data_IF_815802465358
#
_entry.id   IF_815802465358
#
_cell.length_a   1.000
_cell.length_b   1.000
_cell.length_c   1.000
_cell.angle_alpha   90.00
_cell.angle_beta   90.00
_cell.angle_gamma   90.00
#
_symmetry.space_group_name_H-M   'P 1'
#
loop_
_entity.id
_entity.type
_entity.pdbx_description
1 polymer ?
#
# COMPACT_ATOMS: atom_id res chain seq x y z
N UNK A 1 15.70 51.33 -31.59
CA UNK A 1 16.58 50.29 -31.97
C UNK A 1 17.69 49.77 -31.52
N UNK A 2 17.39 48.29 -30.79
CA UNK A 2 18.67 47.14 -31.01
C UNK A 2 17.75 46.63 -29.33
N UNK A 3 18.18 45.19 -30.01
CA UNK A 3 17.25 44.14 -28.88
C UNK A 3 15.71 43.48 -29.54
N UNK A 4 15.86 42.93 -30.52
CA UNK A 4 15.00 41.83 -31.10
C UNK A 4 15.43 40.99 -31.85
N UNK A 5 16.64 40.40 -32.07
CA UNK A 5 17.21 39.29 -32.67
C UNK A 5 18.05 38.15 -31.96
N UNK A 6 17.06 37.56 -31.30
CA UNK A 6 17.82 36.18 -30.34
C UNK A 6 16.64 35.45 -30.22
N UNK A 7 15.22 35.13 -31.12
CA UNK A 7 14.54 34.26 -30.43
C UNK A 7 14.65 33.10 -31.92
N UNK A 8 14.81 33.78 -33.45
CA UNK A 8 14.71 33.32 -33.88
C UNK A 8 15.84 31.52 -34.14
N UNK A 9 16.48 30.88 -33.25
CA UNK A 9 17.05 29.64 -33.71
C UNK A 9 16.57 28.62 -32.87
N UNK A 10 15.47 28.75 -31.79
CA UNK A 10 15.33 27.56 -31.12
C UNK A 10 14.22 26.58 -32.22
N UNK A 11 13.37 27.31 -32.95
CA UNK A 11 11.86 27.10 -33.59
C UNK A 11 12.60 25.98 -34.66
N UNK A 12 13.67 25.68 -35.05
CA UNK A 12 14.31 24.70 -36.46
C UNK A 12 14.96 23.58 -35.84
N UNK A 13 15.10 23.30 -34.65
CA UNK A 13 15.49 21.88 -34.74
C UNK A 13 14.23 21.03 -34.15
N UNK A 14 12.86 20.74 -34.60
CA UNK A 14 11.77 20.11 -34.48
C UNK A 14 11.52 19.32 -35.71
N UNK A 15 11.66 19.73 -36.62
CA UNK A 15 10.99 18.96 -38.05
C UNK A 15 12.65 18.56 -39.13
N UNK A 16 12.95 17.12 -37.94
CA UNK A 16 13.72 16.26 -38.79
C UNK A 16 13.91 14.95 -37.86
N UNK A 17 13.09 13.86 -37.49
CA UNK A 17 14.01 12.44 -37.28
C UNK A 17 12.30 12.02 -37.16
N UNK A 18 12.56 10.87 -38.75
CA UNK A 18 11.62 9.84 -38.61
C UNK A 18 10.55 9.51 -38.16
N UNK A 19 9.16 9.18 -38.57
CA UNK A 19 8.35 8.20 -38.33
C UNK A 19 8.80 6.65 -38.47
N UNK A 20 9.03 6.46 -37.65
CA UNK A 20 8.94 4.32 -37.59
C UNK A 20 8.15 3.93 -36.56
N UNK A 21 7.37 3.15 -36.90
CA UNK A 21 6.47 2.40 -36.06
C UNK A 21 7.27 1.61 -35.04
N UNK A 22 7.25 2.07 -33.78
CA UNK A 22 7.07 1.23 -32.40
C UNK A 22 6.75 1.61 -31.01
N UNK A 23 6.07 0.44 -31.02
CA UNK A 23 5.31 0.78 -29.89
C UNK A 23 6.55 0.57 -28.68
N UNK A 24 7.30 1.51 -27.93
CA UNK A 24 8.31 2.04 -27.16
C UNK A 24 7.51 3.22 -26.02
N UNK A 25 8.02 2.47 -24.60
CA UNK A 25 7.99 4.03 -24.10
C UNK A 25 9.33 4.56 -24.14
N UNK A 26 9.38 5.97 -23.17
CA UNK A 26 10.59 6.77 -23.62
C UNK A 26 11.81 6.36 -22.92
N UNK A 27 13.04 6.25 -23.86
CA UNK A 27 13.94 5.73 -22.82
C UNK A 27 14.42 6.25 -21.80
N UNK A 28 15.37 5.67 -20.91
CA UNK A 28 15.51 6.14 -19.58
C UNK A 28 16.49 7.50 -19.75
N UNK A 29 17.21 7.59 -20.55
CA UNK A 29 17.92 8.70 -21.00
C UNK A 29 16.87 10.28 -21.57
N UNK A 30 16.21 10.28 -22.11
CA UNK A 30 14.51 10.46 -22.51
C UNK A 30 14.21 11.18 -21.19
N UNK A 31 13.58 10.06 -20.48
CA UNK A 31 13.03 10.27 -18.95
C UNK A 31 13.91 11.48 -18.41
N UNK A 32 15.28 10.90 -18.14
CA UNK A 32 16.32 12.03 -17.42
C UNK A 32 16.15 13.36 -18.27
N UNK A 33 16.15 13.61 -18.75
CA UNK A 33 15.69 14.72 -19.88
C UNK A 33 14.72 15.64 -19.68
N UNK A 34 13.61 15.30 -19.81
CA UNK A 34 12.26 15.09 -19.20
C UNK A 34 12.24 15.71 -17.98
N UNK A 35 12.53 14.82 -16.71
CA UNK A 35 12.38 15.16 -15.62
C UNK A 35 13.29 16.28 -15.13
N UNK A 36 14.54 16.62 -16.23
CA UNK A 36 14.77 18.10 -15.65
C UNK A 36 14.67 19.09 -16.28
N UNK A 37 13.71 18.75 -17.22
CA UNK A 37 12.39 19.60 -18.05
C UNK A 37 11.85 20.12 -17.40
N UNK A 38 11.20 19.11 -16.72
CA UNK A 38 10.07 19.21 -15.79
C UNK A 38 10.31 20.17 -14.16
N UNK A 39 11.59 19.58 -13.82
CA UNK A 39 11.85 20.35 -12.46
C UNK A 39 12.64 21.71 -12.51
N UNK A 40 12.81 22.08 -13.82
CA UNK A 40 12.90 23.50 -13.89
C UNK A 40 12.04 24.55 -13.80
N UNK A 41 10.82 23.87 -14.79
CA UNK A 41 9.45 23.81 -15.12
C UNK A 41 8.52 24.50 -13.79
N UNK A 42 8.90 23.68 -12.88
CA UNK A 42 8.14 23.64 -11.59
C UNK A 42 9.29 24.71 -10.60
N UNK A 43 10.30 25.02 -10.71
CA UNK A 43 11.12 25.70 -10.17
C UNK A 43 10.84 27.06 -10.79
N UNK A 44 10.93 26.95 -11.86
CA UNK A 44 10.08 28.74 -12.36
C UNK A 44 8.77 28.84 -12.26
N UNK A 45 7.61 27.85 -12.01
CA UNK A 45 6.28 28.04 -11.51
C UNK A 45 6.29 28.56 -10.64
N UNK A 46 7.23 27.97 -9.37
CA UNK A 46 7.27 28.03 -7.62
C UNK A 46 8.05 29.99 -7.56
N UNK A 47 8.75 30.06 -8.70
CA UNK A 47 9.65 31.33 -8.63
C UNK A 47 8.40 32.48 -9.41
N UNK A 48 8.16 32.51 -9.95
CA UNK A 48 6.70 33.02 -10.46
C UNK A 48 6.00 33.49 -9.05
N UNK A 49 5.11 32.12 -8.93
CA UNK A 49 4.60 32.51 -7.54
C UNK A 49 5.33 33.41 -6.77
N UNK A 50 6.65 33.53 -6.16
CA UNK A 50 7.20 34.19 -5.34
C UNK A 50 7.12 35.53 -5.26
N UNK A 51 7.13 35.92 -7.07
CA UNK A 51 7.23 37.32 -7.66
C UNK A 51 5.87 38.25 -8.06
N UNK A 52 5.19 37.53 -8.03
CA UNK A 52 3.15 38.39 -8.09
C UNK A 52 2.31 38.02 -7.91
N UNK A 53 2.34 38.59 -6.67
CA UNK A 53 0.84 39.38 -6.61
C UNK A 53 0.46 39.99 -7.73
N UNK A 54 -0.23 39.00 -9.14
CA UNK A 54 -0.89 39.71 -10.20
C UNK A 54 -2.14 38.44 -10.30
N UNK A 55 -3.16 38.96 -9.36
CA UNK A 55 -4.68 38.22 -8.90
C UNK A 55 -5.61 39.21 -7.79
N UNK A 56 -5.16 39.75 -7.54
CA UNK A 56 -6.13 41.03 -6.60
C UNK A 56 -6.70 42.44 -6.98
N UNK A 57 -5.84 42.34 -8.51
CA UNK A 57 -6.17 43.85 -8.87
C UNK A 57 -7.42 44.10 -9.60
N UNK A 58 -8.36 42.82 -9.78
CA UNK A 58 -9.82 42.79 -10.59
C UNK A 58 -10.30 43.62 -9.85
N UNK A 59 -10.58 43.83 -8.43
CA UNK A 59 -11.43 44.33 -7.59
C UNK A 59 -11.26 45.98 -7.18
N UNK A 60 -9.93 46.45 -7.04
CA UNK A 60 -9.74 47.72 -6.79
C UNK A 60 -9.45 48.83 -8.38
N UNK A 61 -10.45 49.31 -9.13
CA UNK A 61 -10.62 50.59 -9.79
C UNK A 61 -12.14 50.75 -9.91
N UNK A 62 -11.98 52.02 -9.82
CA UNK A 62 -13.59 53.39 -9.63
C UNK A 62 -14.55 53.37 -8.32
N UNK A 63 -14.36 54.02 -7.49
CA UNK A 63 -14.80 55.03 -7.55
C UNK A 63 -15.64 55.45 -8.90
N UNK A 64 -16.87 55.26 -9.19
CA UNK A 64 -17.46 55.84 -10.08
C UNK A 64 -18.91 55.39 -9.72
N UNK A 65 -19.51 56.91 -9.15
CA UNK A 65 -20.97 57.16 -9.36
C UNK A 65 -21.72 56.28 -10.27
N UNK A 66 -22.70 55.42 -9.44
CA UNK A 66 -24.39 55.14 -10.51
C UNK A 66 -24.95 54.88 -9.50
N UNK A 67 -25.66 55.38 -8.97
CA UNK A 67 -27.19 55.29 -8.55
C UNK A 67 -28.12 55.32 -9.50
N UNK A 68 -28.88 54.14 -9.13
CA UNK A 68 -30.46 54.22 -9.66
C UNK A 68 -30.26 52.69 -10.67
N UNK A 69 -31.44 52.16 -9.97
CA UNK A 69 -32.08 50.77 -10.66
C UNK A 69 -32.08 49.93 -10.90
N UNK A 70 -31.74 48.93 -10.12
CA UNK A 70 -32.36 47.26 -10.08
C UNK A 70 -33.36 47.61 -8.80
N UNK A 71 -34.79 47.47 -8.77
CA UNK A 71 -35.47 47.10 -8.29
C UNK A 71 -35.47 46.06 -8.46
N UNK A 72 -35.67 44.72 -7.23
CA UNK A 72 -35.28 43.23 -6.76
C UNK A 72 -36.67 42.94 -6.29
N UNK A 73 -37.58 42.71 -6.50
CA UNK A 73 -39.06 42.69 -5.82
C UNK A 73 -38.48 41.05 -4.58
N UNK A 74 -37.84 41.21 -3.24
CA UNK A 74 -37.76 40.01 -2.51
C UNK A 74 -38.60 40.70 -1.41
N UNK A 75 -39.95 39.99 -1.31
CA UNK A 75 -40.60 40.69 0.13
C UNK A 75 -40.59 39.13 0.77
N UNK A 76 -39.65 39.60 1.76
CA UNK A 76 -39.55 38.21 2.82
C UNK A 76 -40.65 39.23 4.20
N UNK A 77 -41.37 37.88 4.34
CA UNK A 77 -42.56 37.77 5.22
C UNK A 77 -41.83 37.71 6.56
N UNK A 78 -41.73 37.85 7.66
CA UNK A 78 -41.32 37.30 9.07
C UNK A 78 -42.54 37.31 9.22
N UNK A 79 -42.49 35.73 9.95
CA UNK A 79 -43.77 34.94 10.86
C UNK A 79 -45.04 34.98 9.66
N UNK A 80 -44.85 33.66 9.78
CA UNK A 80 -46.07 32.97 9.60
C UNK A 80 -46.30 31.67 9.72
N UNK A 81 -46.97 31.35 11.09
CA UNK A 81 -47.39 30.41 11.64
C UNK A 81 -48.48 29.69 11.04
N UNK A 82 -48.52 28.67 10.78
CA UNK A 82 -49.46 27.33 10.46
C UNK A 82 -49.84 26.62 11.44
N UNK A 83 -51.12 26.24 12.28
CA UNK A 83 -51.94 25.19 12.90
C UNK A 83 -51.06 23.75 12.56
N UNK A 84 -50.52 22.90 14.06
CA UNK A 84 -51.44 21.58 14.01
C UNK A 84 -50.61 20.89 14.83
N UNK A 85 -51.85 20.65 15.64
CA UNK A 85 -51.42 19.53 17.07
C UNK A 85 -50.75 19.08 17.94
N UNK A 86 -50.80 19.38 19.44
CA UNK A 86 -50.37 18.60 20.27
C UNK A 86 -50.82 17.21 20.66
N UNK A 87 -49.61 16.46 21.15
CA UNK A 87 -49.63 16.10 22.49
C UNK A 87 -48.73 17.01 23.55
N UNK A 88 -49.27 16.79 24.73
CA UNK A 88 -48.80 17.31 26.10
C UNK A 88 -47.32 17.21 26.09
N UNK A 89 -46.86 18.16 26.67
CA UNK A 89 -45.48 17.72 27.70
C UNK A 89 -45.95 19.03 29.04
N UNK A 90 -45.09 18.40 30.01
CA UNK A 90 -45.35 19.04 31.72
C UNK A 90 -45.23 20.57 31.65
N UNK A 91 -45.87 21.60 32.47
CA UNK A 91 -45.54 22.90 33.47
C UNK A 91 -44.39 22.51 34.42
N UNK A 92 -43.02 23.61 34.10
CA UNK A 92 -42.36 24.30 34.96
C UNK A 92 -42.29 25.43 35.00
N UNK A 93 -42.13 25.87 36.02
CA UNK A 93 -42.88 27.43 36.44
C UNK A 93 -41.47 28.49 36.33
N UNK A 94 -42.08 29.86 36.30
CA UNK A 94 -41.31 30.51 37.05
C UNK A 94 -39.81 30.96 36.40
N UNK A 95 -39.33 32.95 36.10
CA UNK A 95 -40.23 33.69 36.62
C UNK A 95 -39.19 35.19 35.99
N UNK A 96 -40.03 36.23 35.62
CA UNK A 96 -39.63 37.54 35.25
C UNK A 96 -38.86 37.76 36.91
N UNK A 97 -38.03 39.01 36.53
CA UNK A 97 -38.46 40.66 36.74
C UNK A 97 -37.36 41.35 35.50
N UNK A 98 -37.76 42.20 35.09
CA UNK A 98 -38.69 43.33 35.60
C UNK A 98 -38.42 44.67 34.68
N UNK A 99 -39.02 45.84 34.01
CA UNK A 99 -38.78 46.62 33.32
C UNK A 99 -37.94 48.08 33.42
N UNK A 100 -37.15 48.87 33.26
CA UNK A 100 -36.72 50.00 33.55
C UNK A 100 -37.22 50.93 32.15
N UNK A 101 -37.41 52.36 32.41
CA UNK A 101 -37.82 53.12 31.31
C UNK A 101 -37.24 53.35 30.52
N UNK A 102 -37.76 53.50 29.14
CA UNK A 102 -37.24 54.59 28.10
C UNK A 102 -37.69 56.10 28.75
N UNK A 103 -36.65 57.14 28.37
CA UNK A 103 -37.48 58.41 27.95
C UNK A 103 -36.99 58.28 26.40
N UNK A 104 -38.11 59.33 25.57
CA UNK A 104 -37.62 60.09 24.41
C UNK A 104 -36.69 61.14 24.60
N UNK A 105 -35.84 61.22 23.32
CA UNK A 105 -35.57 62.40 23.43
C UNK A 105 -35.03 62.18 21.59
N UNK A 106 -35.49 62.83 20.76
CA UNK A 106 -35.12 63.36 19.03
C UNK A 106 -33.65 63.81 19.10
N UNK A 107 -33.02 63.34 17.93
CA UNK A 107 -31.64 63.24 17.50
C UNK A 107 -31.41 62.21 16.48
N UNK A 108 -31.46 63.17 15.25
CA UNK A 108 -31.23 62.19 14.04
C UNK A 108 -29.06 62.42 14.29
N UNK A 109 -28.58 60.81 13.89
CA UNK A 109 -27.09 60.89 13.70
C UNK A 109 -26.65 59.44 13.64
N UNK A 110 -26.43 58.64 12.43
CA UNK A 110 -25.74 57.86 12.30
C UNK A 110 -25.86 56.43 12.45
N UNK A 111 -26.49 55.69 11.20
CA UNK A 111 -25.77 54.36 11.22
C UNK A 111 -24.28 53.85 11.32
N UNK A 112 -24.70 53.34 12.60
CA UNK A 112 -23.33 52.58 12.98
C UNK A 112 -23.22 51.28 11.87
N UNK A 113 -22.32 51.26 11.13
CA UNK A 113 -21.74 49.91 10.58
C UNK A 113 -21.05 49.04 11.71
N UNK A 114 -21.74 48.24 11.90
CA UNK A 114 -21.25 47.13 12.92
C UNK A 114 -19.66 46.49 11.99
N UNK A 115 -18.70 47.03 12.40
CA UNK A 115 -17.64 46.71 12.00
C UNK A 115 -17.62 45.00 12.68
N UNK A 116 -18.02 44.11 11.80
CA UNK A 116 -17.93 42.50 12.26
C UNK A 116 -16.74 42.45 12.90
N UNK A 117 -16.16 42.43 13.86
CA UNK A 117 -14.86 41.78 14.91
C UNK A 117 -14.58 40.53 13.58
N UNK A 118 -12.72 40.68 13.73
CA UNK A 118 -12.21 39.35 13.35
C UNK A 118 -12.52 38.00 13.83
N UNK A 119 -13.13 37.68 15.08
CA UNK A 119 -13.58 36.95 16.03
C UNK A 119 -14.97 36.56 15.65
N UNK A 120 -15.58 37.45 15.31
CA UNK A 120 -17.01 36.97 15.09
C UNK A 120 -17.17 36.40 13.45
N UNK A 121 -16.62 37.13 12.20
CA UNK A 121 -16.23 36.52 11.28
C UNK A 121 -15.78 34.82 11.06
N UNK A 122 -14.47 34.76 11.92
CA UNK A 122 -14.08 33.31 12.39
C UNK A 122 -15.33 32.52 12.95
N UNK A 123 -16.01 33.20 13.96
CA UNK A 123 -17.45 32.23 14.55
C UNK A 123 -18.63 31.96 13.58
N UNK A 124 -18.80 33.35 12.54
CA UNK A 124 -19.30 32.84 10.99
C UNK A 124 -18.69 32.08 10.56
N UNK A 125 -17.61 32.25 9.79
CA UNK A 125 -17.17 31.49 9.11
C UNK A 125 -17.01 29.66 9.71
N UNK A 126 -16.99 29.83 10.63
CA UNK A 126 -17.39 28.12 11.86
C UNK A 126 -18.69 27.53 11.53
N UNK A 127 -19.35 28.41 11.90
CA UNK A 127 -20.85 28.35 11.79
C UNK A 127 -21.32 27.88 10.28
N UNK A 128 -21.00 28.51 8.80
CA UNK A 128 -21.25 28.28 8.00
C UNK A 128 -20.59 26.74 7.98
N UNK A 129 -19.17 26.36 8.33
CA UNK A 129 -18.49 25.26 7.73
C UNK A 129 -19.09 23.79 8.64
N UNK A 130 -20.13 24.25 9.86
CA UNK A 130 -20.62 23.27 10.61
C UNK A 130 -22.46 23.14 10.26
N UNK A 131 -22.97 23.74 8.99
CA UNK A 131 -24.28 23.78 8.64
C UNK A 131 -24.42 21.84 8.09
N UNK A 132 -24.98 21.38 8.42
CA UNK A 132 -25.48 19.67 7.91
C UNK A 132 -25.76 20.03 6.84
N UNK A 133 -24.70 19.57 5.78
CA UNK A 133 -24.84 19.08 4.25
C UNK A 133 -26.22 18.17 3.58
N UNK A 134 -26.90 17.84 4.64
CA UNK A 134 -28.28 17.00 4.18
C UNK A 134 -28.57 16.22 3.18
N UNK A 135 -27.76 16.93 1.93
CA UNK A 135 -27.87 15.68 0.88
C UNK A 135 -27.25 14.74 0.64
N UNK A 136 -25.93 14.34 1.10
CA UNK A 136 -25.00 13.91 1.22
C UNK A 136 -24.59 13.18 1.93
N UNK A 137 -24.75 13.75 3.19
CA UNK A 137 -24.27 12.98 4.28
C UNK A 137 -25.32 12.15 4.96
N UNK A 138 -26.28 12.54 4.94
CA UNK A 138 -27.38 11.38 4.94
C UNK A 138 -27.04 10.07 3.76
N UNK A 139 -26.65 10.17 2.88
CA UNK A 139 -26.44 9.02 1.87
C UNK A 139 -25.07 7.92 2.48
N UNK A 140 -24.15 8.82 2.99
CA UNK A 140 -23.45 8.15 3.63
C UNK A 140 -24.24 7.49 5.39
N UNK A 141 -24.72 7.86 5.61
CA UNK A 141 -25.96 7.49 7.20
C UNK A 141 -26.85 6.56 6.85
N UNK A 142 -27.26 6.36 5.55
CA UNK A 142 -28.32 5.58 5.13
C UNK A 142 -27.74 3.89 5.71
N UNK A 143 -29.06 2.98 5.77
CA UNK A 143 -29.12 1.70 6.01
C UNK A 143 -28.39 1.05 4.50
N UNK A 144 -28.60 1.67 3.20
CA UNK A 144 -28.15 1.12 2.22
C UNK A 144 -26.58 1.45 1.69
N UNK A 145 -26.04 2.17 2.54
CA UNK A 145 -24.54 2.51 1.86
C UNK A 145 -23.70 0.83 2.65
N UNK A 146 -23.44 0.54 1.38
CA UNK A 146 -22.38 -0.78 1.15
C UNK A 146 -20.84 -0.60 1.85
N UNK A 147 -20.38 0.99 1.63
CA UNK A 147 -18.77 1.60 2.18
C UNK A 147 -18.00 1.04 0.89
N UNK A 148 -18.15 0.21 -0.21
CA UNK A 148 -17.33 0.40 -1.88
C UNK A 148 -18.00 1.49 -2.62
N UNK A 149 -19.00 2.15 -2.60
CA UNK A 149 -19.26 3.19 -3.57
C UNK A 149 -17.75 4.37 -3.57
N UNK A 150 -17.40 4.84 -2.60
CA UNK A 150 -16.03 5.77 -2.68
C UNK A 150 -15.03 5.19 -3.34
N UNK A 151 -14.75 3.85 -3.26
CA UNK A 151 -13.66 2.94 -3.75
C UNK A 151 -13.68 2.50 -5.13
N UNK A 152 -13.11 3.11 -6.22
CA UNK A 152 -13.22 2.73 -7.67
C UNK A 152 -11.44 2.17 -8.18
N UNK A 153 -12.01 1.71 -9.01
CA UNK A 153 -10.84 0.43 -9.72
C UNK A 153 -10.97 1.21 -11.36
N UNK A 154 -9.92 1.76 -11.61
CA UNK A 154 -9.24 2.43 -12.74
C UNK A 154 -8.30 1.24 -13.95
N UNK A 155 -8.68 0.91 -14.55
CA UNK A 155 -7.73 -0.27 -15.83
C UNK A 155 -6.74 1.01 -16.44
N UNK A 156 -5.62 0.81 -16.02
CA UNK A 156 -4.66 1.63 -17.27
C UNK A 156 -4.83 1.40 -18.41
N UNK A 157 -4.48 2.68 -19.46
CA UNK A 157 -4.40 2.56 -20.99
C UNK A 157 -3.46 3.68 -21.62
N UNK A 158 -2.71 3.01 -22.48
CA UNK A 158 -1.81 4.08 -22.81
C UNK A 158 -2.68 5.37 -23.79
N UNK A 159 -1.91 6.55 -23.13
CA UNK A 159 -2.58 8.16 -23.80
C UNK A 159 -3.81 7.89 -23.48
N UNK A 160 -4.19 7.41 -22.43
CA UNK A 160 -5.85 7.54 -22.45
C UNK A 160 -5.93 8.73 -20.82
N UNK A 161 -6.77 9.50 -21.26
CA UNK A 161 -7.20 11.14 -20.18
C UNK A 161 -8.38 10.14 -19.61
N UNK A 162 -8.14 9.78 -17.71
CA UNK A 162 -8.82 9.54 -16.85
C UNK A 162 -9.37 10.51 -16.39
N UNK A 163 -11.42 10.76 -16.14
CA UNK A 163 -11.98 11.78 -15.46
C UNK A 163 -12.18 11.42 -14.01
N UNK A 164 -11.49 11.94 -12.95
CA UNK A 164 -11.42 11.93 -11.51
C UNK A 164 -12.77 12.81 -10.68
N UNK A 165 -13.72 12.50 -10.50
CA UNK A 165 -14.38 13.38 -9.32
C UNK A 165 -13.60 14.08 -8.19
N UNK A 166 -13.40 14.75 -7.82
CA UNK A 166 -13.08 14.99 -6.35
C UNK A 166 -14.40 16.39 -5.90
N UNK A 167 -14.22 16.57 -4.23
CA UNK A 167 -15.03 17.31 -3.79
C UNK A 167 -14.39 18.48 -3.19
N UNK A 168 -14.56 19.38 -3.22
CA UNK A 168 -14.04 20.57 -1.89
C UNK A 168 -13.88 19.72 -0.81
N UNK A 169 -12.54 19.97 -0.05
CA UNK A 169 -12.28 19.86 1.54
C UNK A 169 -12.08 18.42 1.58
N UNK A 170 -12.36 17.49 0.74
CA UNK A 170 -12.22 16.46 0.74
C UNK A 170 -11.33 15.36 -0.21
N UNK A 171 -10.30 14.83 0.49
CA UNK A 171 -9.08 14.42 -0.24
C UNK A 171 -9.71 12.56 -0.90
N UNK A 172 -9.02 12.86 -2.52
CA UNK A 172 -9.02 11.72 -3.16
C UNK A 172 -7.82 10.86 -3.27
N UNK A 173 -7.87 9.70 -2.87
CA UNK A 173 -6.25 9.48 -2.97
C UNK A 173 -6.17 7.98 -3.84
N UNK A 174 -5.13 8.61 -5.11
CA UNK A 174 -4.94 7.39 -5.96
C UNK A 174 -3.73 6.56 -5.65
N UNK A 175 -4.11 5.40 -5.74
CA UNK A 175 -3.29 4.31 -5.48
C UNK A 175 -2.49 4.02 -6.98
N UNK A 176 -1.49 3.29 -6.95
CA UNK A 176 -0.25 2.93 -8.31
C UNK A 176 0.14 1.26 -7.65
N UNK A 177 0.31 0.89 -9.13
CA UNK A 177 0.49 -0.22 -9.05
C UNK A 177 2.54 -0.55 -8.82
N UNK A 178 3.25 1.46 -9.18
CA UNK A 178 4.20 1.12 -9.39
C UNK A 178 4.09 2.49 -8.65
N UNK A 179 5.16 2.77 -7.81
CA UNK A 179 5.70 3.92 -7.37
C UNK A 179 6.13 4.89 -7.95
N UNK A 180 5.49 6.28 -7.45
CA UNK A 180 5.22 7.50 -8.09
C UNK A 180 6.93 8.23 -8.28
N UNK A 181 7.17 8.17 -9.53
CA UNK A 181 8.20 9.27 -9.30
C UNK A 181 8.10 10.44 -9.23
N UNK A 182 7.52 11.74 -10.28
CA UNK A 182 7.09 12.98 -10.32
C UNK A 182 5.38 13.18 -10.59
N UNK A 183 4.84 14.39 -10.60
CA UNK A 183 4.03 14.28 -10.89
C UNK A 183 4.19 16.12 -11.22
N UNK A 184 3.47 16.25 -12.43
CA UNK A 184 2.29 17.48 -12.63
C UNK A 184 1.20 17.82 -12.47
N UNK A 185 0.94 19.07 -12.00
CA UNK A 185 -0.57 19.77 -11.61
C UNK A 185 -0.29 20.82 -12.46
N UNK A 186 -1.56 21.00 -12.88
CA UNK A 186 -1.99 22.57 -13.48
C UNK A 186 -2.13 23.57 -12.62
N UNK A 187 -3.10 23.35 -11.99
CA UNK A 187 -3.37 24.42 -11.28
C UNK A 187 -3.44 24.10 -9.73
N UNK A 188 -2.23 24.64 -9.51
CA UNK A 188 -1.88 24.35 -7.74
C UNK A 188 -2.47 25.70 -6.40
N UNK A 189 -3.24 26.62 -7.32
CA UNK A 189 -3.85 27.09 -6.40
C UNK A 189 -4.99 26.57 -5.93
N UNK A 190 -5.91 25.94 -6.74
CA UNK A 190 -7.23 25.29 -6.75
C UNK A 190 -7.06 23.91 -6.18
N UNK A 191 -6.19 23.56 -6.41
CA UNK A 191 -5.72 21.59 -6.34
C UNK A 191 -4.33 21.79 -5.38
N UNK A 192 -4.42 21.07 -4.38
CA UNK A 192 -3.39 20.29 -3.65
C UNK A 192 -2.90 18.78 -3.77
N UNK A 193 -1.91 18.86 -3.86
CA UNK A 193 -1.69 16.93 -3.83
C UNK A 193 -0.60 17.11 -2.89
N UNK A 194 -0.73 16.06 -2.15
CA UNK A 194 -0.03 15.84 -1.29
C UNK A 194 0.41 13.59 -1.16
N UNK A 195 1.91 14.05 -1.16
CA UNK A 195 2.53 12.38 -1.19
C UNK A 195 2.69 11.53 0.38
N UNK A 196 2.16 10.31 0.30
CA UNK A 196 2.17 9.52 1.47
C UNK A 196 3.38 9.02 1.82
N UNK A 197 3.47 9.46 3.43
CA UNK A 197 4.95 9.37 3.92
C UNK A 197 5.39 7.78 3.78
N UNK A 198 4.28 7.00 4.08
CA UNK A 198 4.24 5.67 4.16
C UNK A 198 3.95 4.89 3.10
N UNK A 199 3.88 5.32 1.93
CA UNK A 199 3.89 4.42 0.18
C UNK A 199 4.16 5.83 -0.98
N UNK A 200 4.87 5.03 -1.15
CA UNK A 200 5.37 6.06 -2.78
C UNK A 200 4.21 5.99 -4.01
N UNK A 201 3.84 4.42 -3.91
CA UNK A 201 2.65 4.64 -4.77
C UNK A 201 1.45 5.46 -4.67
N UNK A 202 1.14 6.24 -3.56
CA UNK A 202 0.34 6.91 -3.56
C UNK A 202 -0.26 8.41 -3.47
N UNK A 203 -0.25 9.25 -3.99
CA UNK A 203 -0.86 10.67 -3.65
C UNK A 203 -2.64 11.13 -3.24
N UNK A 204 -2.29 11.96 -2.24
CA UNK A 204 -3.82 12.55 -2.23
C UNK A 204 -3.98 13.65 -3.06
N UNK A 205 -5.04 13.97 -3.71
CA UNK A 205 -5.60 15.25 -4.22
C UNK A 205 -7.19 15.64 -3.44
N UNK A 206 -6.89 17.14 -2.91
CA UNK A 206 -7.65 18.07 -1.69
C UNK A 206 -7.92 19.07 -3.23
N UNK A 207 -8.68 19.24 -3.63
CA UNK A 207 -9.08 20.72 -4.24
C UNK A 207 -9.44 21.59 -2.96
N UNK A 208 -9.33 23.06 -3.04
CA UNK A 208 -9.80 24.13 -2.04
C UNK A 208 -10.74 24.78 -2.57
N UNK A 209 -10.99 24.64 -3.80
CA UNK A 209 -12.65 25.56 -4.12
C UNK A 209 -13.26 24.64 -5.02
N UNK A 210 -14.45 24.87 -4.91
CA UNK A 210 -15.82 24.87 -6.02
C UNK A 210 -15.71 25.09 -7.24
N UNK A 211 -16.43 23.91 -8.23
CA UNK A 211 -16.71 23.77 -9.44
C UNK A 211 -15.43 24.06 -10.72
N UNK A 212 -14.30 24.00 -9.65
CA UNK A 212 -13.01 24.08 -10.26
C UNK A 212 -12.77 22.95 -11.09
N UNK A 213 -11.77 22.49 -11.84
CA UNK A 213 -11.28 21.96 -13.05
C UNK A 213 -9.47 21.58 -13.17
N UNK A 214 -8.65 20.83 -13.43
CA UNK A 214 -7.45 20.48 -13.80
C UNK A 214 -6.97 19.37 -14.17
N UNK A 215 -5.89 19.58 -15.12
CA UNK A 215 -5.31 18.61 -15.12
C UNK A 215 -4.09 18.11 -14.55
N UNK A 216 -3.66 16.46 -13.65
CA UNK A 216 -2.73 15.87 -12.94
C UNK A 216 -2.35 14.30 -14.15
N UNK A 217 -1.01 14.94 -14.32
CA UNK A 217 0.01 14.31 -14.99
C UNK A 217 1.17 13.44 -13.86
N UNK A 218 1.30 11.81 -13.99
CA UNK A 218 1.80 10.92 -13.07
C UNK A 218 2.78 10.39 -13.96
N UNK A 219 3.97 10.46 -13.17
CA UNK A 219 5.29 9.65 -13.81
C UNK A 219 5.36 8.40 -12.89
N UNK A 220 5.29 7.09 -13.45
CA UNK A 220 5.48 5.86 -12.39
C UNK A 220 6.93 5.64 -12.92
N UNK A 221 7.66 4.37 -11.70
CA UNK A 221 8.56 4.10 -11.70
C UNK A 221 9.01 3.27 -13.16
N UNK A 222 8.19 2.37 -13.62
CA UNK A 222 8.28 1.92 -15.22
C UNK A 222 8.09 2.53 -16.38
N UNK A 223 8.03 3.92 -16.05
CA UNK A 223 8.08 4.66 -17.11
C UNK A 223 6.82 5.07 -17.83
N UNK A 224 5.71 4.54 -17.26
CA UNK A 224 4.35 4.88 -17.66
C UNK A 224 3.82 6.60 -17.27
N UNK A 225 2.47 6.87 -18.29
CA UNK A 225 2.22 8.20 -17.99
C UNK A 225 1.03 7.86 -17.73
N UNK A 226 0.53 8.65 -16.69
CA UNK A 226 -0.81 8.64 -16.28
C UNK A 226 -1.67 10.15 -16.33
N UNK A 227 -2.52 9.93 -17.45
CA UNK A 227 -3.45 11.43 -17.55
C UNK A 227 -4.59 11.46 -16.81
N UNK A 228 -4.59 12.96 -15.88
CA UNK A 228 -6.03 12.24 -15.32
C UNK A 228 -6.38 14.02 -15.39
N UNK A 229 -7.78 14.46 -15.52
CA UNK A 229 -8.53 15.20 -15.81
C UNK A 229 -9.41 15.40 -14.04
N UNK A 230 -9.08 16.32 -13.58
CA UNK A 230 -9.68 16.49 -12.34
C UNK A 230 -10.91 17.59 -12.24
N UNK A 231 -11.76 17.54 -11.53
CA UNK A 231 -12.88 18.41 -11.17
C UNK A 231 -13.60 18.16 -10.05
N UNK A 232 -13.55 19.62 -9.35
CA UNK A 232 -14.08 19.53 -7.52
C UNK A 232 -15.53 20.27 -7.53
N UNK A 233 -16.24 19.33 -7.23
CA UNK A 233 -17.52 18.75 -7.20
C UNK A 233 -18.17 19.66 -5.47
N UNK A 234 -19.18 20.32 -5.40
CA UNK A 234 -20.03 20.54 -4.02
C UNK A 234 -20.74 19.79 -3.33
N UNK A 235 -20.73 19.90 -1.92
CA UNK A 235 -22.12 19.43 -1.44
C UNK A 235 -23.49 19.08 -1.92
N UNK A 236 -23.90 19.75 -2.83
CA UNK A 236 -24.93 19.58 -3.28
C UNK A 236 -25.18 18.77 -4.65
N UNK A 237 -23.95 17.70 -5.11
CA UNK A 237 -23.97 17.12 -5.77
C UNK A 237 -24.36 15.66 -5.14
N UNK A 238 -25.19 15.00 -6.20
CA UNK A 238 -25.69 13.62 -5.94
C UNK A 238 -25.24 12.57 -6.06
N UNK A 239 -23.91 12.80 -6.45
CA UNK A 239 -23.24 11.49 -6.88
C UNK A 239 -21.74 11.25 -5.63
N UNK A 240 -20.96 10.11 -4.84
CA UNK A 240 -20.51 10.34 -4.23
C UNK A 240 -19.42 10.62 -4.88
N UNK A 241 -18.48 11.21 -3.96
CA UNK A 241 -17.31 11.42 -4.02
C UNK A 241 -16.29 10.62 -4.34
N UNK A 242 -15.17 10.36 -5.23
CA UNK A 242 -14.27 9.26 -4.91
C UNK A 242 -12.83 9.23 -3.77
N UNK A 243 -13.23 8.61 -3.12
CA UNK A 243 -12.34 8.61 -1.99
C UNK A 243 -11.20 7.86 -1.95
N UNK A 244 -11.28 6.60 -2.92
CA UNK A 244 -9.74 6.07 -3.08
C UNK A 244 -10.01 5.56 -4.89
N UNK A 245 -9.17 5.49 -5.58
CA UNK A 245 -8.75 5.40 -6.71
C UNK A 245 -8.14 4.29 -7.24
N UNK A 246 -7.81 3.27 -7.21
CA UNK A 246 -6.84 2.43 -7.63
C UNK A 246 -6.79 2.39 -8.82
N UNK A 247 -5.76 2.04 -9.44
CA UNK A 247 -5.28 2.21 -10.76
C UNK A 247 -4.37 1.17 -11.21
N UNK A 248 -5.18 0.39 -11.54
CA UNK A 248 -4.51 -1.07 -11.82
C UNK A 248 -3.79 -1.11 -13.21
N UNK A 249 -2.98 -1.79 -13.65
CA UNK A 249 -2.37 -2.42 -14.98
C UNK A 249 -2.16 -3.36 -15.23
N UNK A 250 -2.96 -4.01 -16.28
CA UNK A 250 -3.38 -5.34 -16.09
C UNK A 250 -1.87 -6.09 -16.63
N UNK A 251 -1.07 -5.72 -17.26
CA UNK A 251 0.56 -6.17 -17.23
C UNK A 251 1.57 -6.51 -15.91
N UNK A 252 1.53 -5.44 -15.28
CA UNK A 252 1.88 -5.22 -13.65
C UNK A 252 1.44 -6.59 -13.08
N UNK A 253 0.61 -6.64 -13.06
CA UNK A 253 -0.49 -7.20 -12.40
C UNK A 253 -0.16 -9.11 -13.05
N UNK A 254 -0.16 -9.29 -14.07
CA UNK A 254 0.08 -10.32 -14.92
C UNK A 254 1.92 -10.71 -14.31
N UNK A 255 2.73 -10.18 -13.96
CA UNK A 255 3.98 -10.05 -13.91
C UNK A 255 3.36 -10.36 -12.31
N UNK A 256 3.22 -9.69 -11.49
CA UNK A 256 3.62 -10.21 -10.15
C UNK A 256 2.49 -11.91 -9.84
N UNK A 257 1.50 -12.09 -10.79
CA UNK A 257 0.77 -12.94 -10.90
C UNK A 257 1.91 -14.15 -11.26
N UNK A 258 2.46 -14.01 -12.34
CA UNK A 258 3.60 -14.77 -13.04
C UNK A 258 4.86 -15.35 -12.31
N UNK A 259 5.18 -13.71 -11.31
CA UNK A 259 6.51 -14.07 -10.40
C UNK A 259 5.87 -14.66 -9.28
N UNK A 260 4.74 -14.41 -8.60
CA UNK A 260 3.80 -15.43 -7.72
C UNK A 260 3.81 -16.54 -8.03
N UNK A 261 3.96 -17.08 -9.06
CA UNK A 261 3.57 -18.55 -9.36
C UNK A 261 4.70 -19.25 -9.65
N UNK A 262 5.43 -18.71 -10.37
CA UNK A 262 7.21 -19.13 -10.68
C UNK A 262 7.81 -19.53 -8.84
N UNK A 263 7.54 -18.19 -8.06
CA UNK A 263 8.06 -18.55 -6.33
C UNK A 263 7.31 -20.01 -6.01
N UNK A 264 5.88 -19.24 -6.53
CA UNK A 264 5.10 -21.19 -5.47
C UNK A 264 5.37 -22.48 -6.11
N UNK A 265 5.71 -22.60 -7.61
CA UNK A 265 6.09 -23.33 -8.19
C UNK A 265 7.87 -23.96 -7.40
N UNK A 266 8.89 -23.09 -7.64
CA UNK A 266 9.91 -23.70 -7.49
C UNK A 266 9.85 -23.74 -5.69
N UNK A 267 9.33 -22.69 -4.48
CA UNK A 267 9.49 -23.17 -3.12
C UNK A 267 8.22 -23.70 -2.93
N UNK A 268 8.15 -23.95 -1.39
CA UNK A 268 7.63 -24.04 -0.84
C UNK A 268 7.39 -23.41 0.74
N UNK A 269 6.72 -22.79 0.71
CA UNK A 269 6.45 -21.52 1.71
C UNK A 269 5.81 -22.01 2.62
N UNK A 270 6.71 -21.45 4.06
CA UNK A 270 5.64 -21.43 4.73
C UNK A 270 5.80 -20.20 6.03
N UNK A 271 4.47 -19.42 5.79
CA UNK A 271 4.55 -18.31 6.89
C UNK A 271 4.12 -18.83 8.41
N UNK A 272 4.55 -17.81 9.37
CA UNK A 272 3.59 -17.76 10.75
C UNK A 272 3.52 -16.62 11.28
N UNK A 273 2.87 -15.48 11.03
CA UNK A 273 2.85 -14.26 11.53
C UNK A 273 4.03 -13.56 10.20
N UNK A 274 4.97 -13.19 11.35
CA UNK A 274 6.29 -12.20 10.36
C UNK A 274 7.24 -13.40 9.72
N UNK A 275 7.33 -14.55 10.78
CA UNK A 275 8.10 -15.50 9.95
C UNK A 275 7.70 -15.86 8.94
N UNK A 276 8.88 -16.20 8.08
CA UNK A 276 8.52 -16.53 5.85
C UNK A 276 9.93 -17.66 6.27
N UNK A 277 9.47 -18.92 6.04
CA UNK A 277 10.67 -19.83 4.85
C UNK A 277 9.93 -20.15 3.65
N UNK A 278 11.41 -20.84 3.09
CA UNK A 278 11.20 -20.81 1.44
C UNK A 278 11.95 -22.30 1.74
N UNK A 279 11.66 -23.37 1.41
CA UNK A 279 12.31 -24.51 1.51
C UNK A 279 12.27 -24.48 -0.52
N UNK A 280 13.31 -24.89 -1.14
CA UNK A 280 13.06 -25.64 -2.31
C UNK A 280 12.54 -26.53 -2.55
N UNK A 281 11.46 -26.59 -3.53
CA UNK A 281 10.60 -28.40 -3.76
C UNK A 281 11.74 -29.09 -4.38
N UNK A 282 12.88 -29.07 -5.21
CA UNK A 282 13.92 -30.27 -5.77
C UNK A 282 14.64 -30.73 -4.68
N UNK A 283 14.87 -30.25 -3.92
CA UNK A 283 15.17 -30.81 -2.21
C UNK A 283 14.54 -31.56 -1.23
N UNK A 284 13.39 -31.53 -1.44
CA UNK A 284 12.38 -32.19 -0.51
C UNK A 284 12.49 -33.35 -0.60
N UNK A 285 13.33 -34.19 0.43
CA UNK A 285 12.84 -35.43 0.35
C UNK A 285 12.07 -35.91 1.47
N UNK A 286 10.54 -36.89 0.88
CA UNK A 286 9.42 -37.34 1.43
C UNK A 286 9.62 -38.32 1.84
N UNK A 287 10.55 -39.08 2.45
CA UNK A 287 11.01 -40.77 2.13
C UNK A 287 11.04 -41.30 3.80
N UNK A 288 10.35 -40.66 4.58
CA UNK A 288 10.49 -40.96 6.15
C UNK A 288 8.88 -42.01 6.43
N UNK A 289 8.92 -42.81 7.12
CA UNK A 289 7.98 -43.64 7.97
C UNK A 289 8.03 -42.95 9.42
N UNK A 290 6.68 -43.52 9.94
CA UNK A 290 6.27 -43.39 11.33
C UNK A 290 5.72 -45.37 11.78
N UNK A 291 6.56 -45.24 13.26
CA UNK A 291 6.15 -46.43 13.73
C UNK A 291 5.21 -45.68 15.03
N UNK A 292 4.56 -45.89 15.25
CA UNK A 292 3.47 -45.47 16.31
C UNK A 292 3.41 -46.86 17.42
N UNK A 293 3.00 -47.15 18.49
CA UNK A 293 2.17 -47.94 19.49
C UNK A 293 0.57 -47.73 19.06
N UNK A 294 -0.54 -48.69 19.08
CA UNK A 294 -2.27 -47.65 18.93
C UNK A 294 -2.33 -46.83 19.91
N UNK A 295 -2.15 -46.81 21.11
CA UNK A 295 -2.18 -45.45 22.05
C UNK A 295 -1.62 -44.37 22.02
N UNK A 296 -0.57 -44.42 20.45
CA UNK A 296 0.52 -42.90 20.46
C UNK A 296 0.09 -42.67 19.16
N UNK A 297 -1.17 -43.45 18.62
CA UNK A 297 -1.21 -42.67 17.03
C UNK A 297 -1.73 -41.36 16.50
N UNK A 298 -2.26 -40.71 17.57
CA UNK A 298 -2.51 -38.97 18.00
C UNK A 298 -1.30 -38.31 17.86
N UNK A 299 -0.65 -38.90 17.88
CA UNK A 299 1.06 -38.28 18.34
C UNK A 299 1.98 -38.27 16.90
N UNK A 300 1.20 -38.58 15.71
CA UNK A 300 1.51 -39.09 14.20
C UNK A 300 1.37 -37.77 13.45
N UNK A 301 3.46 -37.08 12.84
CA UNK A 301 3.23 -36.30 12.30
C UNK A 301 2.61 -36.69 10.64
N UNK A 302 1.59 -34.91 11.03
CA UNK A 302 0.78 -35.42 9.28
C UNK A 302 1.67 -35.62 7.67
N UNK A 303 2.95 -34.49 7.75
CA UNK A 303 3.83 -34.49 7.05
C UNK A 303 5.56 -34.37 7.44
N UNK A 304 6.07 -35.05 7.08
CA UNK A 304 7.94 -34.99 7.13
C UNK A 304 8.46 -35.17 6.31
N UNK A 305 9.33 -33.90 5.78
CA UNK A 305 10.25 -34.10 4.88
C UNK A 305 11.84 -33.67 5.06
N UNK A 306 12.42 -33.39 4.28
CA UNK A 306 13.88 -32.81 4.85
C UNK A 306 14.24 -32.08 3.23
N UNK A 307 14.92 -30.43 3.48
CA UNK A 307 15.45 -30.20 2.39
C UNK A 307 17.29 -30.44 2.19
N UNK A 308 17.80 -31.36 3.07
CA UNK A 308 19.29 -31.21 2.64
C UNK A 308 20.27 -30.91 3.88
N UNK A 309 19.29 -29.98 4.89
CA UNK A 309 19.65 -28.99 5.67
C UNK A 309 18.92 -29.67 7.16
N UNK A 310 17.63 -29.27 7.30
CA UNK A 310 16.78 -29.66 8.44
C UNK A 310 15.67 -30.50 8.14
N UNK A 311 14.98 -30.87 8.97
CA UNK A 311 14.06 -32.36 8.68
C UNK A 311 13.00 -31.23 9.54
N UNK A 312 11.26 -31.22 8.53
CA UNK A 312 9.91 -30.63 8.96
C UNK A 312 9.18 -31.69 9.52
N UNK A 313 8.36 -31.42 10.52
CA UNK A 313 7.29 -32.19 10.61
C UNK A 313 6.13 -31.23 11.27
N UNK A 314 4.86 -32.03 10.63
CA UNK A 314 4.03 -31.23 10.41
C UNK A 314 2.96 -31.63 11.47
N UNK A 315 2.62 -30.79 12.34
CA UNK A 315 1.60 -30.50 13.28
C UNK A 315 0.46 -29.35 13.43
N UNK A 316 -0.82 -29.78 12.99
CA UNK A 316 -1.71 -28.63 13.16
C UNK A 316 -2.13 -28.13 14.35
N UNK A 317 -1.69 -26.69 14.54
CA UNK A 317 -2.10 -26.22 15.88
C UNK A 317 -2.89 -26.20 16.31
N UNK A 318 -4.01 -26.10 15.78
CA UNK A 318 -6.03 -26.08 15.98
C UNK A 318 -5.77 -27.58 16.57
N UNK A 319 -5.59 -28.66 16.21
CA UNK A 319 -5.76 -30.09 16.52
C UNK A 319 -5.22 -30.59 18.30
N UNK A 320 -4.06 -29.64 18.10
CA UNK A 320 -2.94 -30.00 18.92
C UNK A 320 -1.89 -28.76 19.73
N UNK A 321 -2.99 -28.36 21.10
CA UNK A 321 -1.88 -27.34 21.47
C UNK A 321 -0.59 -27.74 21.81
N UNK A 322 -0.38 -28.55 22.45
CA UNK A 322 0.92 -29.17 22.80
C UNK A 322 1.73 -29.47 22.03
N UNK A 323 2.71 -28.64 21.53
CA UNK A 323 3.64 -29.28 20.31
C UNK A 323 4.69 -30.28 21.17
N UNK A 324 4.98 -31.18 20.33
CA UNK A 324 5.94 -32.30 20.88
C UNK A 324 7.09 -32.22 20.45
N UNK A 325 8.15 -32.86 21.45
CA UNK A 325 9.48 -32.34 21.77
C UNK A 325 10.36 -33.75 20.15
N UNK A 326 11.12 -32.95 19.44
CA UNK A 326 11.93 -33.94 18.49
C UNK A 326 12.94 -34.28 18.90
N UNK A 327 13.52 -35.55 19.40
CA UNK A 327 15.07 -36.00 19.50
C UNK A 327 15.62 -36.20 18.03
N UNK A 328 16.73 -36.76 17.79
CA UNK A 328 17.59 -37.47 16.74
C UNK A 328 18.05 -39.19 17.76
N UNK A 329 17.83 -40.03 17.34
CA UNK A 329 18.41 -41.40 17.75
C UNK A 329 19.93 -40.92 17.32
N UNK A 330 21.10 -41.33 18.06
CA UNK A 330 21.84 -41.65 17.76
C UNK A 330 22.49 -42.33 18.59
N UNK A 331 23.44 -43.44 18.36
CA UNK A 331 23.87 -44.63 19.20
C UNK A 331 22.62 -45.49 19.68
N UNK A 332 21.70 -45.32 19.28
CA UNK A 332 20.20 -46.15 20.16
C UNK A 332 20.05 -45.05 21.16
N UNK A 333 20.23 -44.21 21.26
CA UNK A 333 20.08 -43.21 22.48
C UNK A 333 19.48 -41.73 21.77
N UNK A 334 18.44 -40.94 23.03
CA UNK A 334 17.45 -40.15 22.17
C UNK A 334 18.56 -38.74 22.48
N UNK A 335 18.90 -37.83 21.10
CA UNK A 335 19.76 -36.98 21.65
C UNK A 335 18.92 -35.27 21.26
N UNK A 336 19.37 -34.51 21.84
CA UNK A 336 18.72 -33.31 22.00
C UNK A 336 19.06 -32.83 20.91
N UNK A 337 18.02 -32.04 19.90
CA UNK A 337 18.56 -31.43 18.74
C UNK A 337 17.81 -29.92 19.07
N UNK A 338 18.54 -29.01 18.48
CA UNK A 338 18.12 -27.44 18.02
C UNK A 338 16.74 -27.62 17.07
N UNK A 339 15.43 -26.96 17.66
CA UNK A 339 13.89 -26.97 17.30
C UNK A 339 13.39 -25.38 17.21
N UNK A 340 12.92 -24.77 15.92
CA UNK A 340 12.04 -23.88 16.14
C UNK A 340 10.65 -24.63 15.57
N UNK A 341 9.24 -23.88 15.30
CA UNK A 341 8.28 -23.36 15.29
C UNK A 341 8.01 -22.25 14.45
N UNK A 342 7.52 -22.60 13.00
CA UNK A 342 7.17 -21.79 12.02
C UNK A 342 5.69 -22.44 11.37
N UNK A 343 4.92 -21.87 11.69
CA UNK A 343 3.45 -22.38 11.73
C UNK A 343 2.51 -23.47 11.89
N UNK A 344 2.60 -25.04 11.55
CA UNK A 344 2.64 -25.82 11.72
C UNK A 344 3.44 -26.76 11.48
N UNK A 345 4.97 -26.08 11.41
CA UNK A 345 5.96 -26.92 10.95
C UNK A 345 6.89 -26.97 12.67
N UNK A 346 7.47 -28.02 12.67
CA UNK A 346 8.13 -28.40 13.92
C UNK A 346 9.69 -28.22 13.16
N UNK A 347 10.38 -27.74 13.33
CA UNK A 347 11.84 -27.84 12.11
C UNK A 347 13.00 -28.34 12.98
N UNK A 348 13.26 -29.69 12.91
CA UNK A 348 14.81 -30.07 13.51
C UNK A 348 15.60 -29.62 12.48
N UNK A 349 17.10 -28.01 13.21
CA UNK A 349 17.78 -28.17 12.43
C UNK A 349 19.16 -29.12 12.28
N UNK A 350 18.43 -30.47 11.97
CA UNK A 350 19.74 -31.25 11.37
C UNK A 350 18.70 -32.45 10.64
N UNK A 351 19.87 -33.43 9.89
CA UNK A 351 19.21 -34.41 9.18
C UNK A 351 19.43 -35.77 10.09
N UNK A 352 18.85 -36.80 10.56
CA UNK A 352 19.79 -37.90 11.03
C UNK A 352 18.46 -38.86 10.04
N UNK A 353 19.34 -39.88 10.39
CA UNK A 353 18.13 -41.28 9.31
C UNK A 353 17.34 -42.00 10.53
N UNK A 354 16.90 -41.27 11.79
CA UNK A 354 15.91 -41.42 13.19
C UNK A 354 15.78 -40.53 14.25
N UNK A 355 14.17 -40.51 14.35
CA UNK A 355 13.93 -39.52 14.86
C UNK A 355 13.13 -40.21 16.22
N UNK A 356 12.77 -39.67 17.28
CA UNK A 356 12.02 -39.77 18.30
C UNK A 356 11.22 -38.88 18.49
N UNK A 357 9.74 -38.50 18.02
CA UNK A 357 8.96 -37.47 18.77
C UNK A 357 7.93 -38.03 20.19
N UNK A 358 8.37 -37.30 20.65
CA UNK A 358 7.55 -37.65 22.10
C UNK A 358 6.92 -36.47 22.71
N UNK A 359 5.99 -36.83 23.45
CA UNK A 359 4.98 -36.38 24.04
C UNK A 359 4.24 -36.56 25.79
N UNK A 360 4.96 -36.19 26.77
CA UNK A 360 5.07 -36.74 27.78
C UNK A 360 5.62 -38.71 27.81
N UNK A 361 4.50 -39.35 28.11
CA UNK A 361 4.92 -41.11 28.13
C UNK A 361 4.63 -41.35 26.55
N UNK A 362 4.11 -40.75 25.30
CA UNK A 362 3.84 -41.03 24.14
C UNK A 362 5.25 -40.77 23.24
N UNK A 363 5.28 -41.81 22.66
CA UNK A 363 6.53 -42.05 21.89
C UNK A 363 6.05 -42.32 20.49
N UNK A 364 6.61 -41.79 19.27
CA UNK A 364 6.34 -42.16 17.68
C UNK A 364 7.85 -42.41 17.32
N UNK A 365 8.46 -43.47 16.47
CA UNK A 365 9.35 -43.44 15.80
C UNK A 365 9.30 -42.98 14.44
N UNK A 366 10.23 -42.44 13.99
CA UNK A 366 10.29 -41.77 12.52
C UNK A 366 12.23 -42.17 11.96
N UNK A 367 11.53 -42.92 10.91
CA UNK A 367 12.72 -43.83 10.29
C UNK A 367 12.80 -43.03 8.72
N UNK A 368 13.95 -42.56 8.19
CA UNK A 368 13.83 -42.03 6.96
C UNK A 368 14.57 -43.28 6.32
N UNK A 369 14.46 -43.43 4.71
CA UNK A 369 14.09 -44.50 4.50
C UNK A 369 15.53 -43.86 3.37
N UNK A 370 16.49 -45.02 3.35
CA UNK A 370 17.62 -44.29 1.98
C UNK A 370 17.64 -44.35 0.97
N UNK A 371 18.06 -43.27 0.24
CA UNK A 371 18.03 -43.04 -1.31
C UNK A 371 19.15 -43.87 -1.97
N UNK A 372 18.48 -44.59 -3.37
CA UNK A 372 19.22 -45.60 -4.06
C UNK A 372 20.75 -45.16 -4.45
N UNK A 373 20.78 -43.69 -4.82
CA UNK A 373 21.89 -42.87 -4.70
C UNK A 373 22.83 -42.94 -3.20
N UNK A 374 22.00 -42.77 -2.17
CA UNK A 374 23.20 -42.77 -0.58
C UNK A 374 23.18 -44.32 -0.73
N UNK A 375 22.84 -45.31 -0.74
CA UNK A 375 23.30 -46.53 -0.68
C UNK A 375 24.72 -47.01 -1.70
N UNK A 376 24.27 -46.81 -3.25
CA UNK A 376 25.62 -46.98 -4.15
C UNK A 376 26.85 -46.32 -3.79
N UNK A 377 26.53 -45.09 -3.23
CA UNK A 377 27.76 -44.05 -2.34
C UNK A 377 28.37 -44.46 -1.37
N UNK A 378 27.57 -45.23 -0.20
CA UNK A 378 28.21 -46.00 0.49
C UNK A 378 28.88 -47.15 0.35
N UNK A 379 28.48 -47.99 -0.71
CA UNK A 379 28.94 -48.86 -1.12
C UNK A 379 30.41 -48.72 -2.05
N UNK A 380 30.29 -47.83 -2.67
CA UNK A 380 32.00 -47.36 -3.75
C UNK A 380 32.47 -46.95 -2.33
N UNK A 381 32.29 -46.43 -1.48
CA UNK A 381 33.40 -45.92 0.28
C UNK A 381 33.72 -46.68 0.95
N UNK A 382 32.94 -48.07 1.08
CA UNK A 382 33.21 -49.08 1.57
C UNK A 382 34.62 -49.96 0.73
N UNK A 383 34.55 -49.71 -0.41
CA UNK A 383 35.22 -50.55 -1.21
C UNK A 383 36.47 -49.67 -1.60
N UNK A 384 36.41 -48.67 -1.70
CA UNK A 384 37.65 -47.64 -1.70
C UNK A 384 38.45 -47.73 -0.68
N UNK A 385 37.81 -47.88 0.99
CA UNK A 385 38.44 -48.25 2.22
C UNK A 385 38.87 -49.59 2.00
N UNK A 386 38.06 -50.65 1.86
CA UNK A 386 38.93 -52.06 1.44
C UNK A 386 40.13 -51.99 1.06
N UNK A 387 39.95 -51.53 -0.11
CA UNK A 387 41.46 -51.57 -1.49
C UNK A 387 42.36 -50.61 -0.88
N UNK A 388 42.36 -49.55 0.18
CA UNK A 388 43.53 -49.07 0.80
C UNK A 388 44.01 -49.71 2.04
N UNK A 389 43.17 -50.27 2.95
CA UNK A 389 43.81 -52.08 3.52
C UNK A 389 44.37 -52.46 3.49
N UNK A 390 43.94 -52.99 1.81
CA UNK A 390 45.01 -54.25 1.42
C UNK A 390 46.03 -53.72 0.91
N UNK A 391 46.15 -52.56 0.18
CA UNK A 391 47.19 -52.11 -0.29
C UNK A 391 48.24 -51.75 1.08
N UNK A 392 47.78 -51.18 2.45
CA UNK A 392 48.55 -50.97 3.53
C UNK A 392 49.01 -52.28 4.31
N UNK A 393 48.47 -53.30 4.10
CA UNK A 393 48.83 -54.69 4.40
C UNK A 393 49.65 -54.90 3.47
N UNK A 394 49.68 -55.11 2.17
CA UNK A 394 50.53 -55.87 1.48
C UNK A 394 52.26 -54.69 1.58
N UNK A 395 52.07 -53.37 1.94
CA UNK A 395 52.79 -52.41 2.14
C UNK A 395 53.91 -52.97 3.63
N UNK A 396 53.00 -53.57 4.12
CA UNK A 396 53.51 -53.70 6.20
C UNK A 396 54.49 -55.33 5.19
N UNK A 397 53.82 -56.10 4.53
CA UNK A 397 54.12 -57.93 4.49
C UNK A 397 55.55 -57.72 3.70
N UNK A 398 55.43 -56.19 2.86
CA UNK A 398 56.70 -56.16 1.85
C UNK A 398 57.79 -55.58 2.83
N UNK A 399 57.09 -54.61 3.71
CA UNK A 399 58.37 -54.02 4.87
C UNK A 399 59.20 -54.78 5.94
N UNK A 400 58.36 -56.03 6.33
CA UNK A 400 58.47 -57.52 7.52
C UNK A 400 59.91 -57.90 6.23
N UNK A 401 59.15 -58.25 4.98
CA UNK A 401 60.25 -59.40 4.58
C UNK A 401 61.68 -58.70 4.26
N UNK A 402 62.01 -57.23 4.02
CA UNK A 402 63.11 -56.21 3.41
C UNK A 402 63.90 -56.85 4.74
N UNK A 403 63.17 -56.54 5.81
CA UNK A 403 63.74 -56.08 7.34
C UNK A 403 64.32 -57.84 7.61
N UNK A 404 63.79 -58.53 7.10
CA UNK A 404 64.32 -60.08 7.45
C UNK A 404 65.35 -60.63 7.07
N UNK A 405 65.36 -59.72 5.03
CA UNK A 405 66.61 -60.00 4.34
C UNK A 405 67.98 -59.63 4.90
N UNK A 406 67.75 -58.47 5.73
CA UNK A 406 68.61 -57.56 6.24
C UNK A 406 69.54 -57.77 7.40
N UNK A 407 69.19 -58.78 8.00
CA UNK A 407 69.38 -59.02 9.62
C UNK A 407 70.52 -60.03 9.94
N UNK A 408 71.06 -60.72 8.61
CA UNK A 408 72.17 -61.84 8.75
C UNK A 408 73.66 -60.50 8.05
#
# INVERSE_FOLDING_TARGET
MKNLTRLSLIALFVLNLNAEQDQGGLSEEQMNEVRAIMRQTQELVNEQQKNGSMGEDIFNDKNKDINSQVQSNFKVKPFGMGQNNHPQLAKFNNSQPQMAQMPDQDGMGAEQSQDISKEELELMQNAIRNQDLKALQNKFHTKNYSGYENTQTIKYVPNKTHKIRTRQAMATTLIFDNDIDNFVLGDQTGFKVEQIPSKANAIAIIPQLIGIDTSLTIFTSDGKIHTFYLYSTDYKNTNDPSFVIRIQDDEVQKAKQAKAKDESDKYKIIKDGIAELKVLKSDIYTGYTQKAKKENEWLLSAEIFSDKKFTYFKYAKDEMPQIPTIFAVIDKQDSPVETRVIGDYIIAETINPKFTIKSGDSYVCVERKETQEERDRKEIRKNLNTDKEAIRQHQKENKKTINETKGI
#
